data_IF_985676998396
#
_entry.id   IF_985676998396
#
_cell.length_a   1.000
_cell.length_b   1.000
_cell.length_c   1.000
_cell.angle_alpha   90.00
_cell.angle_beta   90.00
_cell.angle_gamma   90.00
#
_symmetry.space_group_name_H-M   'P 1'
#
loop_
_entity.id
_entity.type
_entity.pdbx_description
1 polymer ?
#
# COMPACT_ATOMS: atom_id res chain seq x y z
N UNK A 1 -2.72 31.65 -4.45
CA UNK A 1 -1.81 32.01 -5.48
C UNK A 1 -0.20 31.93 -4.91
N UNK A 2 0.40 31.14 -5.48
CA UNK A 2 1.88 30.42 -4.84
C UNK A 2 3.50 31.26 -5.57
N UNK A 3 3.12 32.06 -7.13
CA UNK A 3 3.88 32.06 -7.90
C UNK A 3 3.67 33.42 -8.51
N UNK A 4 3.99 34.88 -7.00
CA UNK A 4 3.61 36.31 -7.62
C UNK A 4 4.52 37.17 -9.26
N UNK A 5 5.63 35.99 -9.66
CA UNK A 5 6.04 36.59 -10.67
C UNK A 5 4.84 36.68 -11.94
N UNK A 6 3.64 35.48 -11.96
CA UNK A 6 2.61 34.91 -12.83
C UNK A 6 1.80 36.17 -12.67
N UNK A 7 1.07 36.28 -14.36
CA UNK A 7 0.18 37.75 -14.26
C UNK A 7 -1.38 36.74 -13.81
N UNK A 8 -2.30 37.31 -13.88
CA UNK A 8 -3.28 36.78 -13.78
C UNK A 8 -3.84 35.93 -14.54
N UNK A 9 -3.80 36.34 -15.57
CA UNK A 9 -4.35 35.69 -17.15
C UNK A 9 -3.63 34.87 -17.23
N UNK A 10 -2.11 34.37 -16.88
CA UNK A 10 -1.41 33.32 -17.05
C UNK A 10 -2.24 32.31 -15.74
N UNK A 11 -2.52 32.67 -14.62
CA UNK A 11 -3.31 31.40 -13.93
C UNK A 11 -3.92 31.22 -13.92
N UNK A 12 -5.18 31.86 -15.46
CA UNK A 12 -6.06 31.76 -15.47
C UNK A 12 -7.69 31.93 -14.48
N UNK A 13 -6.83 33.08 -14.41
CA UNK A 13 -8.06 34.16 -13.94
C UNK A 13 -8.41 34.94 -14.69
N UNK A 14 -10.24 34.90 -14.91
CA UNK A 14 -11.19 35.56 -15.22
C UNK A 14 -12.09 36.28 -14.17
N UNK A 15 -12.88 37.57 -14.99
CA UNK A 15 -13.56 38.13 -14.16
C UNK A 15 -14.89 37.09 -13.09
N UNK A 16 -14.84 37.53 -12.15
CA UNK A 16 -15.60 36.90 -11.41
C UNK A 16 -14.86 35.35 -10.43
N UNK A 17 -14.00 35.57 -10.87
CA UNK A 17 -12.89 34.17 -10.34
C UNK A 17 -12.72 34.42 -8.48
N UNK A 18 -13.56 32.85 -8.12
CA UNK A 18 -13.72 33.07 -6.29
C UNK A 18 -12.43 32.79 -6.03
N UNK A 19 -11.50 33.75 -5.12
CA UNK A 19 -10.48 33.49 -4.24
C UNK A 19 -10.46 32.67 -2.92
N UNK A 20 -10.70 31.43 -2.29
CA UNK A 20 -10.57 30.75 -1.22
C UNK A 20 -9.48 31.28 -0.30
N UNK A 21 -9.29 32.10 0.89
CA UNK A 21 -7.99 32.30 1.45
C UNK A 21 -8.75 31.50 2.84
N UNK A 22 -7.15 30.78 3.01
CA UNK A 22 -7.04 29.69 3.95
C UNK A 22 -6.02 30.54 5.27
N UNK A 23 -5.85 30.74 6.48
CA UNK A 23 -4.93 31.08 7.23
C UNK A 23 -4.08 30.06 6.88
N UNK A 24 -2.29 29.85 7.48
CA UNK A 24 -1.55 29.29 7.15
C UNK A 24 -0.15 29.71 6.75
N UNK A 25 1.35 28.59 6.68
CA UNK A 25 1.81 28.99 6.61
C UNK A 25 1.74 29.54 5.23
N UNK A 26 2.87 30.56 4.42
CA UNK A 26 2.51 31.18 3.25
C UNK A 26 3.75 29.84 2.43
N UNK A 27 2.98 29.78 1.27
CA UNK A 27 3.85 28.42 0.32
C UNK A 27 4.75 29.06 -0.30
N UNK A 28 5.58 28.19 -1.18
CA UNK A 28 6.87 28.79 -2.29
C UNK A 28 6.00 28.22 -3.35
N UNK A 29 6.15 28.43 -4.22
CA UNK A 29 6.57 27.35 -5.54
C UNK A 29 6.83 26.55 -5.56
N UNK A 30 5.60 25.15 -6.01
CA UNK A 30 6.11 23.54 -5.54
C UNK A 30 5.73 23.06 -4.17
N UNK A 31 5.64 24.23 -3.30
CA UNK A 31 5.20 23.56 -2.10
C UNK A 31 3.99 23.23 -1.81
N UNK A 32 3.53 22.43 -0.62
CA UNK A 32 2.65 21.93 -0.51
C UNK A 32 2.80 21.67 0.76
N UNK A 33 1.22 22.11 1.86
CA UNK A 33 0.88 22.43 3.09
C UNK A 33 0.80 20.88 3.18
N UNK A 34 1.14 19.70 3.91
CA UNK A 34 0.86 18.30 4.07
C UNK A 34 0.42 18.28 5.70
N UNK A 35 -0.53 17.42 5.50
CA UNK A 35 -1.24 17.09 7.22
C UNK A 35 -0.95 15.67 7.57
N UNK A 36 0.10 15.61 8.68
CA UNK A 36 1.07 14.22 9.10
C UNK A 36 -0.41 14.23 10.27
N UNK A 37 -0.44 12.62 10.48
CA UNK A 37 -1.31 12.05 11.45
C UNK A 37 -0.85 11.13 11.95
N UNK A 38 -0.72 11.11 13.38
CA UNK A 38 -0.04 9.76 14.20
C UNK A 38 -0.95 8.20 14.21
N UNK A 39 -0.16 7.62 13.48
CA UNK A 39 -0.54 5.82 13.35
C UNK A 39 -0.47 5.35 14.53
N UNK A 40 -1.46 4.40 14.87
CA UNK A 40 -0.82 3.59 16.29
C UNK A 40 -1.93 2.44 15.40
N UNK A 41 -1.40 1.15 15.37
CA UNK A 41 -2.14 0.11 14.57
C UNK A 41 -3.35 -0.30 15.44
N UNK A 42 -2.35 -0.50 16.92
CA UNK A 42 -2.98 -1.22 17.85
C UNK A 42 -4.26 -0.03 18.91
N UNK A 43 -4.05 0.85 18.15
CA UNK A 43 -5.02 2.10 19.17
C UNK A 43 -6.47 2.36 18.69
N UNK A 44 -7.42 2.72 19.21
CA UNK A 44 -8.75 2.91 18.79
C UNK A 44 -8.94 4.22 18.91
N UNK A 45 -9.36 5.31 18.48
CA UNK A 45 -8.62 5.72 16.73
C UNK A 45 -7.12 5.42 16.12
N UNK A 46 -7.22 4.92 15.15
CA UNK A 46 -5.33 4.16 14.85
C UNK A 46 -5.21 5.46 14.05
N UNK A 47 -5.70 7.03 13.95
CA UNK A 47 -5.05 8.12 13.33
C UNK A 47 -5.42 9.10 14.18
N UNK A 48 -4.32 10.05 14.81
CA UNK A 48 -4.48 11.37 15.74
C UNK A 48 -4.14 12.45 14.69
N UNK A 49 -4.82 13.49 14.81
CA UNK A 49 -3.99 14.97 14.18
C UNK A 49 -2.88 15.10 14.52
N UNK A 50 -1.70 15.25 13.99
CA UNK A 50 -0.48 15.70 14.51
C UNK A 50 -0.32 17.38 14.42
N UNK A 51 0.07 17.47 12.99
CA UNK A 51 0.97 18.59 12.85
C UNK A 51 0.59 18.70 11.07
N UNK A 52 0.73 20.45 10.58
CA UNK A 52 0.71 20.22 9.54
C UNK A 52 2.22 21.15 8.51
N UNK A 53 2.69 20.75 7.61
CA UNK A 53 4.22 21.66 7.06
C UNK A 53 4.01 21.97 5.69
N UNK A 54 4.64 23.19 5.23
CA UNK A 54 4.73 23.04 4.07
C UNK A 54 6.32 22.34 3.51
N UNK A 55 5.34 21.41 2.47
CA UNK A 55 6.50 20.28 1.92
C UNK A 55 7.03 20.49 0.60
N UNK A 56 7.98 20.82 0.02
CA UNK A 56 8.40 21.04 -1.16
C UNK A 56 8.51 19.81 -2.14
N UNK A 57 8.12 19.08 -3.23
CA UNK A 57 7.83 18.43 -3.81
C UNK A 57 9.12 17.53 -4.14
N UNK A 58 10.20 18.02 -4.59
CA UNK A 58 11.67 17.97 -4.61
C UNK A 58 11.95 17.40 -4.06
N UNK A 59 11.87 17.35 -2.09
CA UNK A 59 12.47 17.23 -1.30
C UNK A 59 12.50 15.78 -1.55
N UNK A 60 13.65 15.34 -0.60
CA UNK A 60 13.88 14.00 -0.03
C UNK A 60 12.75 13.35 1.04
N UNK A 61 12.41 12.27 1.00
CA UNK A 61 11.82 11.64 2.35
C UNK A 61 12.35 11.34 3.49
N UNK A 62 14.00 11.35 3.68
CA UNK A 62 15.15 11.35 4.32
C UNK A 62 14.67 12.66 4.81
N UNK A 63 15.24 13.73 4.51
CA UNK A 63 15.35 15.29 4.63
C UNK A 63 13.43 15.48 5.09
N UNK A 64 12.66 15.03 4.82
CA UNK A 64 11.01 15.21 5.63
C UNK A 64 10.55 14.26 6.73
N UNK A 65 11.44 13.23 6.74
CA UNK A 65 11.49 12.54 8.30
C UNK A 65 12.52 13.48 9.43
N UNK A 66 13.45 14.06 8.77
CA UNK A 66 13.86 14.79 10.24
C UNK A 66 13.26 16.38 10.08
N UNK A 67 12.72 16.75 9.16
CA UNK A 67 12.26 18.06 9.25
C UNK A 67 11.00 17.91 10.07
N UNK A 68 9.98 17.16 10.08
CA UNK A 68 8.85 16.21 10.53
C UNK A 68 9.79 15.92 12.48
N UNK A 69 10.38 15.20 12.52
CA UNK A 69 10.81 14.82 13.50
C UNK A 69 11.37 16.01 14.62
N UNK A 70 11.68 17.23 14.03
CA UNK A 70 12.02 18.59 14.77
C UNK A 70 11.18 19.02 15.38
N UNK A 71 9.99 18.91 14.46
CA UNK A 71 8.83 19.62 14.65
C UNK A 71 7.83 18.75 15.49
N UNK A 72 7.83 17.49 16.07
CA UNK A 72 7.43 16.62 16.81
C UNK A 72 7.14 17.08 18.51
N UNK A 73 6.26 17.44 18.80
CA UNK A 73 5.90 17.53 20.54
C UNK A 73 6.14 16.38 21.09
N UNK A 74 7.66 17.29 22.10
CA UNK A 74 8.42 16.42 23.18
C UNK A 74 7.72 15.61 24.08
N UNK A 75 6.27 15.94 24.10
CA UNK A 75 5.39 14.83 25.20
C UNK A 75 5.03 13.26 24.14
N UNK A 76 5.08 13.50 23.17
CA UNK A 76 5.30 12.49 22.18
C UNK A 76 6.51 11.44 22.03
N UNK A 77 7.56 12.39 22.15
CA UNK A 77 8.96 12.00 22.14
C UNK A 77 8.98 11.30 23.21
N UNK A 78 8.68 11.43 24.75
CA UNK A 78 9.36 11.16 25.85
C UNK A 78 7.98 10.07 26.26
N UNK A 79 6.92 9.93 26.06
CA UNK A 79 6.28 8.81 25.64
C UNK A 79 7.29 7.05 24.93
N UNK A 80 7.93 7.78 24.13
CA UNK A 80 9.14 6.62 24.00
C UNK A 80 10.69 6.42 24.30
N UNK A 81 11.24 5.75 23.87
CA UNK A 81 12.93 5.28 24.39
C UNK A 81 13.75 6.89 24.41
N UNK A 82 14.56 7.07 25.28
CA UNK A 82 15.16 8.19 25.45
C UNK A 82 16.24 8.57 24.46
N UNK A 83 16.24 7.56 23.12
CA UNK A 83 17.17 7.99 22.32
C UNK A 83 16.46 8.18 20.92
N UNK A 84 15.16 8.60 20.89
CA UNK A 84 14.54 8.52 19.08
C UNK A 84 15.38 9.53 18.51
N UNK A 85 14.96 9.26 16.96
CA UNK A 85 15.77 10.00 15.85
C UNK A 85 14.75 9.62 14.61
N UNK A 86 15.41 10.70 13.89
CA UNK A 86 14.21 10.61 12.51
C UNK A 86 14.08 9.36 11.60
N UNK A 87 15.58 8.37 12.29
CA UNK A 87 15.09 6.86 11.88
C UNK A 87 13.73 6.02 12.04
N UNK A 88 14.13 6.39 13.57
CA UNK A 88 12.44 5.91 14.47
C UNK A 88 11.04 6.63 14.24
N UNK A 89 11.43 7.08 12.64
CA UNK A 89 9.90 7.34 11.85
C UNK A 89 9.69 6.64 10.73
N UNK A 90 8.61 6.20 10.46
CA UNK A 90 7.88 5.53 9.47
C UNK A 90 7.57 6.71 8.73
N UNK A 91 7.35 7.01 7.68
CA UNK A 91 5.69 7.95 6.84
C UNK A 91 5.13 7.02 6.11
N UNK A 92 4.40 7.05 5.84
CA UNK A 92 3.06 6.44 4.84
C UNK A 92 2.26 7.66 3.77
N UNK A 93 1.66 6.53 3.18
CA UNK A 93 0.98 7.51 1.99
C UNK A 93 -0.91 7.24 2.21
N UNK A 94 -1.15 7.65 3.28
CA UNK A 94 -2.40 7.53 4.15
C UNK A 94 -3.62 7.30 3.26
N UNK A 95 -4.42 6.60 3.00
CA UNK A 95 -5.91 6.56 1.81
C UNK A 95 -7.01 6.35 2.92
N UNK A 96 -7.80 7.08 3.09
CA UNK A 96 -8.85 7.20 3.62
C UNK A 96 -8.69 6.71 5.24
N UNK A 97 -9.13 5.20 5.48
CA UNK A 97 -9.20 4.20 6.70
C UNK A 97 -7.40 3.83 6.87
N UNK A 98 -6.87 3.51 5.39
CA UNK A 98 -6.09 2.54 5.01
C UNK A 98 -4.63 3.41 5.60
N UNK A 99 -3.34 2.97 6.48
CA UNK A 99 -2.41 3.64 6.55
C UNK A 99 -1.37 3.86 5.37
N UNK A 100 -1.80 2.93 4.38
CA UNK A 100 -1.04 2.80 2.94
C UNK A 100 0.09 2.62 3.11
N UNK A 101 0.92 2.90 2.30
CA UNK A 101 2.39 2.46 1.80
C UNK A 101 3.58 3.11 1.98
N UNK A 102 4.59 2.13 2.59
CA UNK A 102 5.87 3.03 2.79
C UNK A 102 6.69 4.32 2.46
N UNK A 103 6.76 5.49 2.88
CA UNK A 103 7.63 6.36 1.59
C UNK A 103 9.25 5.47 2.07
N UNK A 104 9.46 5.30 0.92
CA UNK A 104 11.12 5.16 0.63
C UNK A 104 12.04 6.39 1.04
N UNK A 105 12.72 6.43 1.75
CA UNK A 105 14.14 7.75 2.03
C UNK A 105 14.49 8.04 1.47
N UNK A 106 14.65 7.34 0.06
CA UNK A 106 16.14 8.02 -1.29
C UNK A 106 15.19 8.72 -2.21
N UNK A 107 13.57 8.47 -2.15
CA UNK A 107 12.71 8.85 -3.03
C UNK A 107 12.25 10.29 -2.93
N UNK A 108 11.70 10.82 -3.75
CA UNK A 108 11.40 12.35 -3.62
C UNK A 108 9.77 12.16 -3.66
N UNK A 109 9.36 13.48 -2.50
CA UNK A 109 8.10 13.63 -2.08
C UNK A 109 7.06 13.34 -3.52
N UNK A 110 7.56 14.16 -4.41
CA UNK A 110 6.12 14.14 -5.90
C UNK A 110 6.31 12.85 -6.44
N UNK A 111 7.67 11.64 -6.30
CA UNK A 111 7.62 10.84 -7.06
C UNK A 111 7.14 9.57 -6.02
N UNK A 112 6.87 9.69 -4.83
CA UNK A 112 6.03 9.06 -3.57
C UNK A 112 5.23 9.43 -3.55
N UNK A 113 4.57 10.06 -3.61
CA UNK A 113 3.00 10.65 -3.84
C UNK A 113 2.92 11.24 -4.90
N UNK A 114 2.08 10.49 -5.69
CA UNK A 114 1.43 10.19 -6.79
C UNK A 114 0.48 11.85 -6.87
N UNK A 115 0.19 12.80 -7.36
CA UNK A 115 -0.90 13.84 -7.39
C UNK A 115 -0.82 14.10 -5.85
N UNK A 116 0.27 14.72 -5.27
CA UNK A 116 0.55 15.60 -4.11
C UNK A 116 -0.19 16.90 -4.42
N UNK A 117 -1.05 17.10 -3.31
CA UNK A 117 -1.89 18.35 -3.55
C UNK A 117 -1.90 18.61 -2.12
N UNK A 118 -2.41 20.03 -1.75
CA UNK A 118 -2.59 20.76 -0.36
C UNK A 118 -3.61 19.93 0.16
N UNK A 119 -3.46 19.60 1.13
CA UNK A 119 -4.44 18.80 2.57
C UNK A 119 -4.02 17.38 2.67
N UNK A 120 -2.72 16.86 1.38
CA UNK A 120 -2.75 15.34 1.51
C UNK A 120 -1.86 14.95 2.81
N UNK A 121 -2.83 13.80 3.32
CA UNK A 121 -2.37 13.04 4.37
C UNK A 121 -1.49 12.34 4.21
N UNK A 122 -0.21 12.72 5.52
CA UNK A 122 0.64 11.37 5.42
C UNK A 122 0.78 10.96 6.67
N UNK A 123 0.39 9.44 7.09
CA UNK A 123 0.59 8.64 8.63
C UNK A 123 2.17 8.88 9.01
N UNK A 124 2.48 9.01 10.02
CA UNK A 124 3.47 9.32 10.97
C UNK A 124 3.63 7.51 12.04
N UNK A 125 4.37 7.34 12.00
CA UNK A 125 4.60 5.89 13.18
C UNK A 125 5.71 6.23 13.35
N UNK A 126 5.54 5.56 15.17
CA UNK A 126 6.94 5.51 15.56
C UNK A 126 7.36 4.46 16.04
N UNK A 127 8.25 3.73 15.81
CA UNK A 127 9.17 2.04 15.47
C UNK A 127 9.68 2.59 16.88
N UNK A 128 10.19 1.29 17.40
CA UNK A 128 10.86 0.73 18.51
C UNK A 128 12.38 0.88 18.04
N UNK A 129 12.91 0.13 17.13
CA UNK A 129 13.75 0.13 16.08
C UNK A 129 14.19 1.09 15.15
N UNK A 130 15.35 1.77 15.04
CA UNK A 130 14.97 3.02 13.81
C UNK A 130 15.57 1.68 12.32
N UNK A 131 14.57 2.10 10.97
CA UNK A 131 14.84 1.72 10.19
C UNK A 131 15.44 3.11 8.94
N UNK A 132 15.81 2.44 7.95
CA UNK A 132 16.37 3.23 6.79
C UNK A 132 15.80 2.53 5.88
N UNK A 133 14.98 2.93 4.92
CA UNK A 133 14.61 1.94 3.77
C UNK A 133 14.89 2.71 2.38
N UNK A 134 16.07 1.97 1.73
CA UNK A 134 16.44 2.05 0.30
C UNK A 134 15.36 2.06 -0.73
N UNK A 135 16.21 2.14 -1.79
CA UNK A 135 14.91 2.24 -2.83
C UNK A 135 14.81 -0.03 -3.08
N UNK A 136 15.36 -0.62 -3.16
CA UNK A 136 15.70 -1.91 -3.09
C UNK A 136 15.16 -3.07 -2.08
N UNK A 137 14.86 -2.42 -1.27
CA UNK A 137 14.26 -3.24 0.26
C UNK A 137 12.25 -2.95 -0.40
N UNK A 138 12.14 -3.70 0.43
CA UNK A 138 11.09 -4.62 0.28
C UNK A 138 10.35 -4.39 2.01
N UNK A 139 9.01 -4.54 1.81
CA UNK A 139 8.09 -4.88 3.66
C UNK A 139 7.38 -6.17 3.53
N UNK A 140 7.76 -7.17 4.22
CA UNK A 140 6.99 -8.13 4.22
C UNK A 140 6.82 -8.31 5.66
N UNK A 141 4.90 -8.71 5.32
CA UNK A 141 4.41 -9.08 7.02
C UNK A 141 4.68 -9.82 7.43
N UNK A 142 4.88 -10.33 8.79
CA UNK A 142 5.19 -11.56 8.87
C UNK A 142 4.31 -12.05 9.94
N UNK A 143 3.18 -12.96 9.67
CA UNK A 143 2.62 -13.61 11.10
C UNK A 143 3.12 -14.54 11.55
N UNK A 144 3.18 -14.66 12.79
CA UNK A 144 3.28 -16.24 13.85
C UNK A 144 1.82 -16.41 14.07
N UNK A 145 2.37 -17.95 13.60
CA UNK A 145 1.35 -18.96 13.79
C UNK A 145 1.43 -19.78 14.95
N UNK A 146 0.17 -19.94 16.08
CA UNK A 146 0.58 -20.53 17.33
C UNK A 146 -0.53 -22.01 16.77
N UNK A 147 -0.11 -23.18 16.76
CA UNK A 147 -0.74 -24.00 16.01
C UNK A 147 -1.52 -24.95 17.27
N UNK A 148 -0.91 -24.74 18.46
CA UNK A 148 -1.64 -25.63 19.37
C UNK A 148 -2.81 -24.47 20.12
N UNK A 149 -2.71 -23.87 19.93
CA UNK A 149 -3.75 -22.37 20.04
C UNK A 149 -4.82 -22.86 19.21
N UNK A 150 -4.01 -22.31 18.28
CA UNK A 150 -5.25 -21.89 16.98
C UNK A 150 -5.27 -20.79 16.34
N UNK A 151 -3.79 -19.80 17.01
CA UNK A 151 -4.39 -18.39 16.76
C UNK A 151 -3.14 -18.12 16.36
N UNK A 152 -3.68 -16.68 15.28
CA UNK A 152 -2.69 -16.09 14.30
C UNK A 152 -2.68 -15.02 15.46
N UNK A 153 -1.00 -14.59 15.51
CA UNK A 153 -0.63 -13.19 15.95
C UNK A 153 -0.97 -12.32 14.85
N UNK A 154 -1.15 -10.90 15.16
CA UNK A 154 -0.90 -9.60 14.85
C UNK A 154 0.14 -9.55 13.66
N UNK A 155 -0.05 -9.19 12.46
CA UNK A 155 1.06 -8.73 11.75
C UNK A 155 2.44 -7.97 11.83
N UNK A 156 3.53 -8.54 11.64
CA UNK A 156 4.38 -7.75 11.73
C UNK A 156 5.04 -7.43 10.92
N UNK A 157 5.36 -5.94 10.54
CA UNK A 157 6.15 -5.49 9.51
C UNK A 157 7.42 -5.19 9.67
N UNK A 158 8.27 -6.03 8.62
CA UNK A 158 9.67 -6.76 9.08
C UNK A 158 10.60 -6.13 7.37
N UNK A 159 11.62 -5.17 7.21
CA UNK A 159 12.29 -4.48 6.23
C UNK A 159 13.52 -5.30 6.03
N UNK A 160 13.04 -5.52 4.64
CA UNK A 160 14.21 -6.83 3.79
C UNK A 160 14.99 -5.78 2.97
N UNK A 161 16.05 -6.33 2.43
CA UNK A 161 17.18 -5.86 1.16
C UNK A 161 16.42 -7.23 0.43
N UNK A 162 16.04 -6.53 -0.86
CA UNK A 162 16.32 -7.29 -2.30
C UNK A 162 17.42 -8.12 -2.72
N UNK A 163 18.49 -7.64 -2.19
CA UNK A 163 20.11 -8.26 -2.05
C UNK A 163 20.25 -9.23 -1.26
N UNK A 164 19.40 -8.92 0.35
CA UNK A 164 19.64 -9.69 1.39
C UNK A 164 20.17 -11.43 0.84
N UNK A 165 20.85 -11.90 1.66
CA UNK A 165 20.81 -13.54 1.12
C UNK A 165 19.68 -13.97 2.19
N UNK A 166 18.72 -15.29 1.61
CA UNK A 166 18.15 -16.18 2.59
C UNK A 166 18.26 -16.34 3.70
N UNK A 167 19.91 -16.43 3.99
CA UNK A 167 20.40 -17.05 5.23
C UNK A 167 20.16 -15.34 6.33
N UNK A 168 20.63 -14.27 5.94
CA UNK A 168 20.48 -13.07 6.56
C UNK A 168 18.95 -12.74 6.71
N UNK A 169 18.33 -12.78 6.00
CA UNK A 169 16.36 -13.18 6.39
C UNK A 169 16.11 -14.08 7.38
N UNK A 170 16.38 -14.85 6.98
CA UNK A 170 16.38 -15.56 8.35
C UNK A 170 16.82 -16.05 9.72
N UNK A 171 18.13 -14.94 9.63
CA UNK A 171 18.56 -14.32 11.03
C UNK A 171 17.90 -13.20 11.00
N UNK A 172 17.23 -12.18 10.49
CA UNK A 172 16.37 -11.09 11.21
C UNK A 172 15.19 -11.62 11.44
N UNK A 173 14.67 -12.72 10.96
CA UNK A 173 13.09 -13.68 11.51
C UNK A 173 13.49 -14.39 12.79
N UNK A 174 14.53 -14.76 12.85
CA UNK A 174 14.68 -15.83 13.81
C UNK A 174 15.54 -14.63 15.01
N UNK A 175 16.12 -13.71 14.87
CA UNK A 175 15.55 -12.39 16.54
C UNK A 175 14.93 -11.95 16.79
N UNK A 176 13.94 -11.34 15.47
CA UNK A 176 12.69 -10.88 16.16
C UNK A 176 11.72 -11.50 16.41
N UNK A 177 11.96 -12.75 16.03
CA UNK A 177 10.56 -13.84 16.80
C UNK A 177 11.37 -15.12 17.53
N UNK A 178 12.61 -14.47 18.78
CA UNK A 178 12.92 -15.09 19.41
C UNK A 178 11.83 -15.97 20.43
N UNK A 179 11.28 -15.44 20.98
CA UNK A 179 10.17 -15.56 21.37
C UNK A 179 9.36 -16.57 20.75
N UNK A 180 9.24 -17.02 19.22
CA UNK A 180 8.40 -18.53 18.93
C UNK A 180 9.68 -19.34 19.05
N UNK A 181 10.71 -19.75 19.48
CA UNK A 181 11.06 -20.81 19.88
C UNK A 181 11.02 -21.16 21.43
N UNK A 182 10.80 -22.46 21.10
CA UNK A 182 10.70 -22.95 22.57
C UNK A 182 11.94 -23.21 22.94
N UNK A 183 13.20 -23.79 22.02
CA UNK A 183 14.32 -24.11 22.96
C UNK A 183 15.40 -23.60 21.09
N UNK A 184 16.56 -23.49 21.93
CA UNK A 184 17.73 -23.25 20.88
C UNK A 184 18.03 -24.25 19.70
N UNK A 185 17.41 -25.08 19.73
CA UNK A 185 17.27 -26.64 18.49
C UNK A 185 15.88 -26.60 18.14
N UNK A 186 15.00 -25.57 18.12
CA UNK A 186 13.95 -25.53 17.53
C UNK A 186 14.11 -24.74 16.40
N UNK A 187 12.97 -25.45 15.48
CA UNK A 187 13.74 -25.14 14.17
C UNK A 187 12.47 -24.56 13.58
N UNK A 188 12.77 -23.14 13.12
CA UNK A 188 11.41 -22.22 12.13
C UNK A 188 11.53 -22.57 10.80
N UNK A 189 10.33 -22.76 10.88
CA UNK A 189 9.36 -23.24 9.77
C UNK A 189 8.54 -21.88 9.21
N UNK A 190 8.84 -21.49 7.98
CA UNK A 190 7.87 -20.55 7.30
C UNK A 190 7.33 -21.04 6.04
N UNK A 191 6.00 -19.94 5.49
CA UNK A 191 5.32 -20.13 4.12
C UNK A 191 4.80 -19.10 3.39
N UNK A 192 4.86 -18.75 2.35
CA UNK A 192 3.97 -17.95 1.80
C UNK A 192 2.84 -17.75 2.06
N UNK A 193 2.36 -17.06 2.76
CA UNK A 193 0.59 -16.25 2.57
C UNK A 193 0.30 -15.95 1.02
N UNK A 194 -1.03 -16.09 1.14
CA UNK A 194 -1.70 -14.77 0.13
C UNK A 194 -2.01 -13.77 0.12
N UNK A 195 -1.22 -12.98 -0.54
CA UNK A 195 -1.26 -11.72 -0.32
C UNK A 195 -2.85 -10.93 -0.53
N UNK A 196 -2.91 -11.57 -1.45
CA UNK A 196 -4.69 -11.27 -2.31
C UNK A 196 -5.71 -12.23 -2.01
N UNK A 197 -6.69 -11.54 -1.66
CA UNK A 197 -8.32 -12.01 -1.39
C UNK A 197 -8.23 -12.35 0.45
N UNK A 198 -9.02 -13.76 0.87
CA UNK A 198 -9.42 -13.76 1.74
C UNK A 198 -8.09 -13.82 3.37
N UNK A 199 -8.57 -12.54 3.98
CA UNK A 199 -7.33 -12.35 5.37
C UNK A 199 -6.73 -13.79 6.17
N UNK A 200 -5.85 -14.24 5.86
CA UNK A 200 -5.41 -15.66 6.41
C UNK A 200 -5.62 -15.97 7.81
N UNK A 201 -5.88 -16.96 7.41
CA UNK A 201 -6.64 -17.48 9.39
C UNK A 201 -6.01 -18.89 9.59
N UNK A 202 -6.29 -19.16 10.50
CA UNK A 202 -5.37 -20.62 11.03
C UNK A 202 -5.98 -21.52 10.05
N UNK A 203 -7.46 -21.98 9.55
CA UNK A 203 -7.58 -22.71 8.65
C UNK A 203 -7.01 -22.83 7.80
N UNK A 204 -6.61 -21.75 6.72
CA UNK A 204 -5.92 -21.69 5.59
C UNK A 204 -4.39 -22.09 5.72
N UNK A 205 -3.62 -21.67 6.82
CA UNK A 205 -2.11 -21.61 7.48
C UNK A 205 -2.32 -23.26 7.46
N UNK A 206 -3.23 -24.09 7.55
CA UNK A 206 -2.92 -25.80 7.66
C UNK A 206 -2.26 -26.09 5.93
N UNK A 207 -2.53 -25.27 5.16
CA UNK A 207 -2.78 -25.54 4.00
C UNK A 207 -1.58 -24.93 3.07
N UNK A 208 -1.01 -24.25 3.59
CA UNK A 208 0.24 -23.64 3.13
C UNK A 208 1.71 -24.61 3.00
N UNK A 209 2.33 -23.81 1.77
CA UNK A 209 3.51 -25.02 1.53
C UNK A 209 4.32 -24.59 2.22
N UNK A 210 4.50 -24.80 3.83
CA UNK A 210 5.58 -24.90 4.58
C UNK A 210 6.94 -25.58 4.14
N UNK A 211 8.08 -24.48 4.45
CA UNK A 211 9.39 -24.83 4.40
C UNK A 211 10.06 -24.71 5.76
N UNK A 212 11.31 -25.69 5.83
CA UNK A 212 11.58 -25.89 7.34
C UNK A 212 13.44 -25.47 6.88
N UNK A 213 14.04 -24.58 8.04
CA UNK A 213 15.19 -24.00 7.52
C UNK A 213 15.69 -24.54 9.05
N UNK A 214 16.84 -25.33 8.63
CA UNK A 214 17.90 -25.52 9.51
C UNK A 214 18.23 -24.24 9.72
N UNK A 215 18.53 -23.89 11.10
CA UNK A 215 18.96 -22.80 11.58
C UNK A 215 20.37 -23.95 11.43
N UNK A 216 21.46 -24.14 10.82
CA UNK A 216 22.80 -24.88 11.12
C UNK A 216 23.55 -23.79 11.80
N UNK A 217 24.67 -24.36 12.52
CA UNK A 217 25.22 -23.82 13.62
C UNK A 217 26.33 -23.28 12.97
N UNK A 218 26.54 -21.78 12.88
CA UNK A 218 27.91 -21.04 12.58
C UNK A 218 28.95 -21.20 13.49
N UNK A 219 29.81 -22.00 13.07
CA UNK A 219 30.77 -22.52 14.43
C UNK A 219 30.16 -22.71 15.72
N UNK A 220 30.58 -24.06 16.15
CA UNK A 220 32.06 -24.72 16.33
C UNK A 220 32.18 -26.39 15.95
N UNK A 221 33.34 -26.56 15.75
CA UNK A 221 34.10 -27.58 16.34
C UNK A 221 33.47 -28.90 15.46
N UNK A 222 34.02 -29.66 14.44
CA UNK A 222 34.39 -31.35 13.56
C UNK A 222 33.43 -32.06 14.03
N UNK A 223 32.71 -32.69 12.57
CA UNK A 223 32.22 -33.68 12.44
C UNK A 223 31.51 -34.02 11.40
N UNK A 224 32.00 -33.96 9.79
CA UNK A 224 31.26 -34.59 8.53
C UNK A 224 30.05 -34.67 8.83
N UNK A 225 29.47 -33.44 8.42
CA UNK A 225 28.07 -33.76 7.74
C UNK A 225 28.66 -32.97 6.15
N UNK A 226 28.00 -33.96 4.72
CA UNK A 226 28.04 -33.95 3.46
C UNK A 226 27.76 -32.47 3.12
N UNK A 227 28.51 -31.08 2.77
CA UNK A 227 28.43 -29.95 2.03
C UNK A 227 27.69 -30.06 1.01
N UNK A 228 27.48 -31.07 0.58
CA UNK A 228 26.82 -30.87 -0.67
C UNK A 228 25.17 -30.81 -0.17
N UNK A 229 24.23 -31.51 1.11
CA UNK A 229 22.90 -31.92 1.54
C UNK A 229 22.76 -30.62 2.13
N UNK A 230 23.23 -29.65 3.08
CA UNK A 230 23.08 -28.50 3.79
C UNK A 230 22.74 -27.47 3.16
N UNK A 231 23.60 -27.33 1.86
CA UNK A 231 23.84 -26.49 0.43
C UNK A 231 22.33 -26.91 -0.21
N UNK A 232 21.52 -27.94 -0.34
CA UNK A 232 20.24 -28.59 -0.90
C UNK A 232 19.16 -27.95 -0.37
N UNK A 233 19.76 -28.24 0.83
CA UNK A 233 18.32 -27.58 1.58
C UNK A 233 18.11 -26.11 1.70
N UNK A 234 18.95 -25.46 1.53
CA UNK A 234 19.37 -23.73 1.32
C UNK A 234 18.79 -23.08 -0.45
N UNK A 235 19.23 -23.94 -1.19
CA UNK A 235 19.28 -24.31 -2.55
C UNK A 235 17.91 -24.55 -3.13
N UNK A 236 16.74 -24.58 -2.62
CA UNK A 236 15.16 -24.41 -3.28
C UNK A 236 15.00 -22.71 -3.05
N UNK A 237 15.24 -22.06 -4.10
CA UNK A 237 15.43 -21.04 -4.42
C UNK A 237 14.49 -20.08 -4.50
N UNK A 238 14.10 -18.74 -3.72
CA UNK A 238 13.06 -18.65 -2.26
C UNK A 238 11.61 -18.15 -2.76
N UNK A 239 10.86 -18.51 -1.91
CA UNK A 239 9.66 -17.42 -1.73
C UNK A 239 9.56 -16.48 -2.65
N UNK A 240 9.22 -16.15 -3.41
CA UNK A 240 9.18 -15.19 -4.35
C UNK A 240 8.40 -13.57 -3.67
N UNK A 241 9.08 -13.30 -2.81
CA UNK A 241 8.77 -12.19 -2.11
C UNK A 241 8.60 -10.65 -2.95
N UNK A 242 7.78 -10.33 -2.74
CA UNK A 242 7.78 -9.15 -3.19
C UNK A 242 7.28 -8.43 -1.88
N UNK A 243 7.46 -6.63 -2.24
CA UNK A 243 6.83 -5.73 -1.30
C UNK A 243 5.23 -5.91 -1.43
N UNK A 244 5.02 -5.81 0.56
CA UNK A 244 3.68 -6.82 0.54
C UNK A 244 3.37 -7.87 0.96
N UNK A 245 4.13 -9.03 0.93
CA UNK A 245 4.23 -10.12 0.90
C UNK A 245 3.71 -10.68 2.28
N UNK A 246 3.34 -11.56 2.37
CA UNK A 246 2.86 -12.30 3.35
C UNK A 246 3.34 -13.09 4.16
N UNK A 247 4.37 -13.41 5.03
CA UNK A 247 5.07 -14.29 5.40
C UNK A 247 4.33 -15.47 6.65
N UNK A 248 4.41 -16.23 6.76
CA UNK A 248 3.80 -16.74 7.92
C UNK A 248 4.53 -17.67 8.97
N UNK A 249 5.46 -17.29 9.68
CA UNK A 249 6.08 -18.12 10.71
C UNK A 249 5.52 -19.35 11.34
N UNK A 250 6.12 -20.35 11.81
CA UNK A 250 5.62 -21.05 13.20
C UNK A 250 6.85 -22.09 13.83
N UNK A 251 6.69 -22.44 14.98
CA UNK A 251 7.97 -23.84 15.64
C UNK A 251 7.44 -25.05 15.22
N UNK A 252 8.72 -25.59 15.04
CA UNK A 252 8.69 -26.57 14.32
C UNK A 252 7.83 -28.11 15.47
N UNK A 253 8.38 -27.42 16.86
CA UNK A 253 8.17 -28.71 17.83
C UNK A 253 6.25 -28.44 17.90
N UNK A 254 6.11 -26.72 17.87
CA UNK A 254 4.20 -26.06 18.06
C UNK A 254 4.02 -27.00 17.08
N UNK A 255 4.24 -27.34 16.21
CA UNK A 255 3.41 -27.85 15.46
C UNK A 255 3.13 -29.50 15.54
N UNK A 256 4.63 -30.07 16.09
CA UNK A 256 4.60 -31.06 16.90
C UNK A 256 3.54 -31.90 17.61
N UNK A 257 3.76 -30.69 18.45
CA UNK A 257 2.79 -31.14 19.60
C UNK A 257 1.40 -30.56 19.02
N UNK A 258 1.35 -30.14 18.62
CA UNK A 258 -0.05 -29.75 17.36
C UNK A 258 -0.83 -30.74 17.16
N UNK A 259 -0.31 -31.96 16.65
CA UNK A 259 -0.17 -33.06 15.85
C UNK A 259 -0.67 -34.07 16.49
N UNK A 260 0.44 -34.28 17.88
CA UNK A 260 0.00 -34.67 19.07
C UNK A 260 -1.43 -35.16 20.14
N UNK A 261 -1.45 -34.01 20.11
CA UNK A 261 -2.97 -33.24 20.73
C UNK A 261 -4.18 -33.93 20.00
N UNK A 262 -3.78 -33.70 18.85
CA UNK A 262 -4.66 -33.95 17.58
C UNK A 262 -4.76 -35.12 17.26
N UNK A 263 -4.11 -36.15 17.39
CA UNK A 263 -4.34 -38.07 17.20
C UNK A 263 -5.14 -38.31 19.04
N UNK A 264 -3.94 -37.74 19.75
CA UNK A 264 -4.94 -38.06 21.15
C UNK A 264 -6.42 -38.34 21.25
N UNK A 265 -6.69 -36.69 20.68
CA UNK A 265 -8.44 -36.36 20.70
C UNK A 265 -8.91 -37.28 19.64
N UNK A 266 -8.25 -38.01 18.52
CA UNK A 266 -8.76 -38.93 17.51
C UNK A 266 -9.05 -40.26 18.68
N UNK A 267 -7.97 -40.48 19.18
CA UNK A 267 -8.24 -41.88 19.75
C UNK A 267 -9.01 -42.13 20.59
N UNK A 268 -9.02 -40.94 21.43
CA UNK A 268 -9.92 -40.85 22.47
C UNK A 268 -11.31 -40.71 21.80
N UNK A 269 -11.90 -40.17 20.94
CA UNK A 269 -13.33 -39.83 20.25
C UNK A 269 -13.36 -41.44 19.62
N UNK A 270 -12.92 -42.77 19.56
CA UNK A 270 -12.86 -43.63 19.34
C UNK A 270 -13.75 -43.70 17.63
N UNK A 271 -13.47 -45.13 17.02
CA UNK A 271 -14.51 -45.03 15.61
C UNK A 271 -15.39 -44.95 15.39
N UNK A 272 -16.21 -44.45 16.39
CA UNK A 272 -18.00 -44.73 16.67
C UNK A 272 -18.47 -43.53 16.60
N UNK A 273 -18.61 -42.93 15.11
CA UNK A 273 -18.96 -41.60 14.54
C UNK A 273 -19.12 -41.56 12.84
N UNK A 274 -18.34 -42.60 12.23
CA UNK A 274 -18.67 -43.10 11.10
C UNK A 274 -20.47 -43.39 10.34
N UNK A 275 -20.83 -43.79 11.36
CA UNK A 275 -22.31 -44.64 11.62
C UNK A 275 -23.41 -43.88 11.74
N UNK A 276 -23.70 -42.76 11.80
CA UNK A 276 -24.72 -42.23 11.84
C UNK A 276 -25.29 -40.81 10.39
N UNK A 277 -24.73 -41.50 9.27
CA UNK A 277 -25.15 -40.57 8.24
C UNK A 277 -25.76 -41.65 6.76
N UNK A 278 -25.96 -42.88 7.05
CA UNK A 278 -26.77 -43.97 6.80
C UNK A 278 -28.17 -43.89 6.58
N UNK A 279 -28.70 -42.68 7.54
CA UNK A 279 -30.21 -43.20 7.92
C UNK A 279 -30.88 -42.10 8.01
N UNK A 280 -30.39 -40.82 6.97
CA UNK A 280 -31.66 -39.49 7.04
C UNK A 280 -31.97 -39.61 5.02
N UNK A 281 -33.26 -40.11 5.08
CA UNK A 281 -33.80 -39.89 3.74
C UNK A 281 -33.31 -38.24 2.98
N UNK A 282 -32.97 -38.93 1.98
CA UNK A 282 -32.40 -38.03 0.98
C UNK A 282 -33.94 -37.40 0.26
N UNK A 283 -34.57 -36.40 0.66
CA UNK A 283 -35.63 -35.64 -0.02
C UNK A 283 -35.15 -35.04 -0.81
N UNK A 284 -34.74 -35.40 -2.54
CA UNK A 284 -34.52 -35.02 -3.58
C UNK A 284 -35.34 -33.30 -3.38
N UNK A 285 -34.65 -32.42 -2.95
CA UNK A 285 -35.39 -31.22 -3.20
C UNK A 285 -34.47 -30.82 -4.51
N UNK A 286 -35.64 -31.32 -5.91
CA UNK A 286 -35.30 -30.10 -6.97
C UNK A 286 -34.52 -29.28 -7.29
N UNK A 287 -34.01 -28.62 -7.73
CA UNK A 287 -33.24 -27.40 -7.84
C UNK A 287 -34.86 -26.60 -8.77
N UNK A 288 -34.95 -25.74 -7.89
CA UNK A 288 -35.78 -24.89 -8.06
C UNK A 288 -35.76 -23.69 -9.15
N UNK A 289 -36.23 -24.17 -10.73
CA UNK A 289 -35.75 -23.12 -11.82
C UNK A 289 -36.48 -22.12 -11.34
N UNK A 290 -35.88 -20.66 -11.31
CA UNK A 290 -36.58 -19.81 -11.79
C UNK A 290 -37.54 -19.57 -12.52
N UNK A 291 -38.86 -19.66 -12.44
CA UNK A 291 -40.02 -19.61 -13.74
C UNK A 291 -38.85 -17.97 -13.72
N UNK A 292 -38.62 -17.53 -14.83
CA UNK A 292 -38.68 -16.08 -15.64
C UNK A 292 -39.86 -15.40 -16.02
N UNK A 293 -40.32 -15.10 -15.10
CA UNK A 293 -42.01 -14.26 -15.30
C UNK A 293 -41.07 -12.79 -15.88
N UNK A 294 -42.09 -13.07 -17.23
CA UNK A 294 -41.92 -11.97 -18.17
C UNK A 294 -42.63 -10.59 -16.97
N UNK A 295 -41.21 -9.58 -16.45
CA UNK A 295 -41.75 -8.57 -16.78
C UNK A 295 -42.90 -7.50 -17.65
N UNK A 296 -43.89 -7.68 -17.83
CA UNK A 296 -44.70 -6.90 -18.16
C UNK A 296 -44.45 -5.52 -18.18
N UNK A 297 -43.89 -4.70 -18.62
CA UNK A 297 -43.90 -3.20 -18.33
C UNK A 297 -45.19 -2.47 -18.76
N UNK A 298 -46.47 -2.63 -18.02
CA UNK A 298 -47.74 -2.18 -18.46
C UNK A 298 -47.36 -0.33 -18.15
N UNK A 299 -47.13 0.12 -19.69
CA UNK A 299 -47.10 1.65 -19.67
C UNK A 299 -47.88 1.96 -20.05
N UNK A 300 -48.51 2.74 -18.56
CA UNK A 300 -50.19 3.60 -18.33
C UNK A 300 -49.62 4.33 -19.19
N UNK A 301 -50.52 4.59 -20.64
CA UNK A 301 -50.64 5.96 -21.07
C UNK A 301 -52.05 6.40 -20.41
N UNK A 302 -51.99 8.00 -20.42
CA UNK A 302 -52.90 8.60 -19.71
C UNK A 302 -54.62 8.61 -20.75
N UNK A 303 -55.45 8.74 -19.92
CA UNK A 303 -56.68 9.55 -20.15
C UNK A 303 -57.37 10.04 -19.15
N UNK A 304 -58.05 11.04 -18.77
CA UNK A 304 -58.34 12.27 -19.35
C UNK A 304 -58.91 13.32 -18.80
N UNK A 305 -59.09 15.00 -18.75
CA UNK A 305 -60.06 15.42 -18.95
C UNK A 305 -58.90 16.67 -17.64
N UNK A 306 -58.74 18.01 -18.43
CA UNK A 306 -59.28 18.81 -19.29
C UNK A 306 -58.29 19.85 -19.93
N UNK A 307 -58.92 20.03 -21.38
CA UNK A 307 -58.08 20.99 -21.78
C UNK A 307 -58.67 22.87 -21.44
N UNK A 308 -58.53 23.88 -21.49
CA UNK A 308 -58.01 24.14 -23.16
C UNK A 308 -56.52 25.35 -22.95
N UNK A 309 -56.04 25.77 -24.57
CA UNK A 309 -55.29 26.60 -24.60
C UNK A 309 -53.90 26.22 -25.73
N UNK A 310 -54.04 26.40 -27.07
CA UNK A 310 -53.31 27.42 -27.94
C UNK A 310 -51.80 27.43 -28.27
N UNK A 311 -51.76 26.77 -29.91
CA UNK A 311 -51.25 26.60 -30.69
C UNK A 311 -49.72 25.99 -30.78
N UNK A 312 -49.26 25.11 -31.59
CA UNK A 312 -49.13 25.28 -33.08
C UNK A 312 -47.65 25.68 -33.49
N UNK A 313 -46.12 25.01 -33.48
CA UNK A 313 -45.73 24.80 -34.58
C UNK A 313 -45.21 23.63 -35.14
N UNK A 314 -45.19 23.42 -36.25
CA UNK A 314 -44.57 22.34 -36.95
C UNK A 314 -43.09 22.71 -37.69
N UNK A 315 -41.97 21.59 -37.58
CA UNK A 315 -41.77 20.55 -38.97
C UNK A 315 -40.82 19.97 -38.36
N UNK A 316 -40.47 18.44 -38.86
CA UNK A 316 -40.46 17.77 -39.89
C UNK A 316 -38.57 17.54 -39.73
N UNK A 317 -38.25 16.03 -39.07
CA UNK A 317 -38.07 15.36 -40.45
C UNK A 317 -36.47 15.24 -40.81
N UNK A 318 -35.52 14.68 -40.36
CA UNK A 318 -35.73 13.14 -40.95
C UNK A 318 -34.05 12.06 -40.48
N UNK A 319 -34.10 11.19 -40.20
CA UNK A 319 -33.14 9.87 -40.29
C UNK A 319 -32.18 10.68 -41.80
N UNK A 320 -30.99 9.99 -41.45
CA UNK A 320 -30.17 9.35 -42.43
C UNK A 320 -28.87 8.60 -41.34
N UNK A 321 -28.66 7.00 -41.59
CA UNK A 321 -27.31 6.85 -41.39
C UNK A 321 -26.41 6.44 -42.87
N UNK A 322 -24.89 5.92 -42.46
CA UNK A 322 -24.54 4.71 -43.47
C UNK A 322 -23.63 5.33 -44.73
N UNK A 323 -22.24 4.87 -44.62
CA UNK A 323 -21.51 4.58 -45.39
C UNK A 323 -20.20 5.26 -45.60
N UNK A 324 -19.49 4.69 -45.06
CA UNK A 324 -18.10 3.50 -45.69
C UNK A 324 -17.60 3.83 -47.00
N UNK A 325 -15.93 3.70 -46.79
CA UNK A 325 -15.10 3.40 -47.83
C UNK A 325 -13.95 4.89 -48.37
N UNK A 326 -12.82 4.54 -48.37
CA UNK A 326 -12.20 5.00 -49.55
C UNK A 326 -10.64 5.60 -48.90
N UNK A 327 -9.22 5.45 -48.32
CA UNK A 327 -8.33 4.60 -49.52
C UNK A 327 -8.48 6.28 -50.70
N UNK A 328 -7.04 6.87 -50.88
CA UNK A 328 -5.69 6.73 -51.12
C UNK A 328 -4.84 8.31 -50.55
N UNK A 329 -3.78 8.13 -50.18
CA UNK A 329 -2.75 8.17 -51.00
C UNK A 329 -1.76 9.50 -50.09
N UNK A 330 -0.22 8.46 -49.94
CA UNK A 330 0.86 9.34 -49.99
C UNK A 330 1.37 10.69 -50.63
N UNK A 331 2.22 11.96 -50.18
CA UNK A 331 3.20 12.44 -50.44
C UNK A 331 3.58 13.27 -50.04
N UNK A 332 4.77 13.62 -49.19
CA UNK A 332 5.76 14.45 -48.19
C UNK A 332 6.11 16.00 -48.60
N UNK A 333 7.51 15.86 -47.93
CA UNK A 333 7.58 16.78 -47.35
C UNK A 333 7.86 18.36 -47.85
N UNK A 334 8.02 19.61 -47.51
CA UNK A 334 8.40 20.91 -47.89
C UNK A 334 8.63 21.63 -46.79
N UNK A 335 10.01 21.87 -46.29
CA UNK A 335 11.22 23.18 -46.07
C UNK A 335 12.07 23.85 -47.19
N UNK A 336 12.64 24.75 -46.44
CA UNK A 336 12.14 26.15 -45.65
C UNK A 336 11.65 27.62 -46.20
N UNK A 337 12.15 28.56 -46.10
CA UNK A 337 13.37 29.52 -46.17
C UNK A 337 13.89 29.91 -44.87
N UNK A 338 15.41 30.30 -45.22
CA UNK A 338 16.12 31.00 -44.50
C UNK A 338 15.59 32.40 -44.43
N UNK A 339 15.11 33.27 -43.31
CA UNK A 339 15.58 34.82 -43.25
C UNK A 339 16.28 35.08 -41.80
N UNK A 340 17.41 35.74 -41.96
CA UNK A 340 18.19 36.60 -41.24
C UNK A 340 18.02 38.21 -40.37
N UNK A 341 17.08 38.05 -39.69
CA UNK A 341 17.04 39.49 -38.71
C UNK A 341 17.68 39.26 -37.39
N UNK A 342 18.79 40.59 -37.32
CA UNK A 342 19.27 40.67 -35.98
C UNK A 342 19.01 41.24 -34.87
N UNK A 343 19.15 40.97 -33.57
CA UNK A 343 19.28 41.45 -32.35
C UNK A 343 18.86 43.34 -32.06
N UNK A 344 17.94 43.49 -31.46
CA UNK A 344 18.26 44.26 -30.61
C UNK A 344 19.00 44.76 -28.98
N UNK A 345 20.14 45.37 -29.34
CA UNK A 345 21.10 45.72 -27.97
C UNK A 345 20.22 46.14 -27.18
N UNK A 346 20.18 46.08 -25.63
CA UNK A 346 19.67 46.20 -24.30
C UNK A 346 20.59 47.36 -23.87
N UNK A 347 20.76 48.37 -23.46
CA UNK A 347 21.63 49.01 -22.54
C UNK A 347 21.71 48.62 -20.88
N UNK A 348 22.39 48.98 -20.51
CA UNK A 348 22.52 48.48 -18.79
C UNK A 348 22.18 49.55 -17.81
N UNK A 349 21.50 49.46 -17.38
CA UNK A 349 21.08 50.44 -15.96
C UNK A 349 21.87 51.30 -14.99
N UNK A 350 21.58 52.20 -15.23
CA UNK A 350 22.49 53.85 -14.73
C UNK A 350 22.24 53.54 -13.21
N UNK A 351 23.47 53.79 -12.55
CA UNK A 351 23.78 53.96 -11.51
C UNK A 351 23.08 55.03 -10.48
N UNK A 352 22.38 54.97 -9.69
CA UNK A 352 22.06 56.15 -8.52
C UNK A 352 22.91 56.77 -7.76
N UNK A 353 23.89 57.85 -8.11
CA UNK A 353 24.25 58.46 -6.92
C UNK A 353 23.79 58.48 -5.73
N UNK A 354 23.56 58.36 -4.74
CA UNK A 354 23.58 59.28 -3.12
C UNK A 354 24.59 60.19 -3.41
N UNK A 355 24.11 61.34 -3.22
CA UNK A 355 24.96 62.84 -2.70
C UNK A 355 24.72 62.62 -1.40
N UNK A 356 25.98 62.85 -0.68
CA UNK A 356 25.71 63.67 1.30
C UNK A 356 24.80 64.15 2.01
#
# INVERSE_FOLDING_TARGET
>A
IKDESKTLRSLGFVNRSVVHVGEGPPLRPGEHLVRFVLYEPSAKPQFAPLLALPVAGSMKVAELKEAVFNKLPKDLLDKHSRDLNASHIRLRDKKGKDPGSILKDQRSISKSLMGLTDGHQIALQILEDPEIMGNDDIVIQVRQWQVTEKKMAPPKEILISKQATTDSMIHVLSTKFANLLLSDSDGLMFAKGTSFGPPLTAKSAHKLKWQEVSLSQADEGGGSTNPAAAAAVVARPPLSLRDGSILVLRSRQDYARAKEIAQEAKQAAGPKSAQKAAGAGRRRVTPFRPVERELRIHVATAGAGASPGGGELRIGGRDTAAGTAGEEELLPPGSPPDAVVAAPSVAPPTELQFEQ
#
